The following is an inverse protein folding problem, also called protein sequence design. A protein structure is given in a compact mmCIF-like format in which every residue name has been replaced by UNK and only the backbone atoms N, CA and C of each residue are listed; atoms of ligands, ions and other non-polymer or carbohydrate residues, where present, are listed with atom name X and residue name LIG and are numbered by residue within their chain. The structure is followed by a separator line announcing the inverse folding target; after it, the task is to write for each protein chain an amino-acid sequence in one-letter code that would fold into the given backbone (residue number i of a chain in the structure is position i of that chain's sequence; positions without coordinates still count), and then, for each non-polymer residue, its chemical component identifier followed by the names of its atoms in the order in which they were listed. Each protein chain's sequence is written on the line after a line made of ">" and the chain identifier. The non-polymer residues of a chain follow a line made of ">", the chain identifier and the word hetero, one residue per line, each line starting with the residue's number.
data_IF_361230896135
#
_entry.id   IF_361230896135
#
_cell.length_a   1.000
_cell.length_b   1.000
_cell.length_c   1.000
_cell.angle_alpha   90.00
_cell.angle_beta   90.00
_cell.angle_gamma   90.00
#
_symmetry.space_group_name_H-M   'P 1'
#
loop_
_entity.id
_entity.type
_entity.pdbx_description
1 polymer ?
#
# COMPACT_ATOMS: atom_id res chain seq x y z
N UNK A 1 4.21 -36.19 14.64
CA UNK A 1 3.93 -34.98 13.75
C UNK A 1 5.03 -33.86 13.13
N UNK A 2 5.15 -33.98 12.09
CA UNK A 2 6.18 -32.86 11.41
C UNK A 2 6.00 -31.47 11.44
N UNK A 3 7.17 -30.78 12.11
CA UNK A 3 6.77 -29.19 12.35
C UNK A 3 6.26 -28.84 10.84
N UNK A 4 5.93 -28.08 10.83
CA UNK A 4 5.51 -27.31 9.03
C UNK A 4 6.70 -26.30 8.81
N UNK A 5 7.27 -26.77 7.95
CA UNK A 5 8.15 -26.10 7.19
C UNK A 5 8.26 -24.79 6.90
N UNK A 6 8.32 -23.88 7.49
CA UNK A 6 8.39 -22.26 7.28
C UNK A 6 8.83 -22.29 5.86
N UNK A 7 7.53 -22.03 5.23
CA UNK A 7 8.10 -21.56 3.88
C UNK A 7 8.05 -19.93 3.52
N UNK A 8 8.67 -19.79 2.92
CA UNK A 8 9.45 -18.15 2.58
C UNK A 8 8.26 -18.13 1.42
N UNK A 9 7.57 -16.73 1.57
CA UNK A 9 6.53 -16.53 0.24
C UNK A 9 7.27 -15.14 -0.48
N UNK A 10 7.04 -16.01 -1.29
CA UNK A 10 7.72 -14.86 -3.04
C UNK A 10 6.51 -13.70 -3.41
N UNK A 11 6.66 -12.41 -3.19
CA UNK A 11 5.29 -11.83 -3.63
C UNK A 11 5.84 -11.00 -5.00
N UNK A 12 5.48 -10.62 -5.98
CA UNK A 12 5.49 -10.38 -7.45
C UNK A 12 4.77 -9.43 -7.53
N UNK A 13 5.52 -8.05 -7.65
CA UNK A 13 4.79 -7.05 -8.18
C UNK A 13 5.13 -5.98 -8.59
N UNK A 14 4.68 -4.61 -8.32
CA UNK A 14 5.10 -3.12 -8.26
C UNK A 14 4.90 -2.63 -6.84
N UNK A 15 5.70 -1.78 -6.82
CA UNK A 15 6.10 -0.78 -5.18
C UNK A 15 4.92 0.46 -6.11
N UNK A 16 4.19 1.15 -5.63
CA UNK A 16 3.79 2.68 -6.00
C UNK A 16 3.93 3.29 -5.02
N UNK A 17 4.11 4.40 -5.04
CA UNK A 17 4.08 6.14 -4.59
C UNK A 17 2.42 6.42 -4.58
N UNK A 18 1.56 6.14 -3.87
CA UNK A 18 0.26 6.55 -3.42
C UNK A 18 0.32 8.55 -3.13
N UNK A 19 -0.41 9.29 -3.59
CA UNK A 19 -0.74 10.35 -3.37
C UNK A 19 -2.02 10.72 -3.36
N UNK A 20 -2.33 10.67 -2.09
CA UNK A 20 -3.69 10.56 -1.33
C UNK A 20 -4.35 12.21 -1.49
N UNK A 21 -5.01 12.49 -2.14
CA UNK A 21 -5.81 14.14 -1.93
C UNK A 21 -6.97 14.23 -1.55
N UNK A 22 -7.31 14.99 -0.41
CA UNK A 22 -8.30 14.83 0.42
C UNK A 22 -8.91 16.66 0.15
N UNK A 23 -10.34 17.05 -0.77
CA UNK A 23 -10.39 17.80 -0.97
C UNK A 23 -11.49 18.60 0.41
N UNK A 24 -10.88 20.21 0.89
CA UNK A 24 -11.63 20.35 1.64
C UNK A 24 -12.74 20.97 1.12
N UNK A 25 -13.70 21.37 0.21
CA UNK A 25 -14.77 21.67 -0.93
C UNK A 25 -14.77 20.88 -2.00
N UNK A 26 -16.27 20.66 -2.25
CA UNK A 26 -16.81 19.91 -3.28
C UNK A 26 -15.30 20.56 -4.93
N UNK A 27 -15.00 20.06 -5.49
CA UNK A 27 -14.39 19.99 -6.61
C UNK A 27 -14.85 20.47 -7.86
N UNK A 28 -14.20 21.24 -8.21
CA UNK A 28 -14.96 22.29 -9.65
C UNK A 28 -13.95 21.92 -10.64
N UNK A 29 -14.71 21.97 -12.08
CA UNK A 29 -13.32 22.18 -12.96
C UNK A 29 -13.36 23.66 -13.38
N UNK A 30 -11.78 23.46 -13.71
CA UNK A 30 -10.72 25.37 -14.35
C UNK A 30 -10.37 25.73 -12.77
N UNK A 31 -10.54 24.86 -11.77
CA UNK A 31 -10.25 26.41 -10.70
C UNK A 31 -9.76 24.77 -9.81
N UNK A 32 -8.72 25.41 -8.70
CA UNK A 32 -7.55 24.43 -7.75
C UNK A 32 -8.56 24.51 -6.71
N UNK A 33 -8.80 23.61 -5.96
CA UNK A 33 -9.59 23.19 -4.84
C UNK A 33 -8.90 22.76 -3.61
N UNK A 34 -8.63 23.77 -2.43
CA UNK A 34 -7.86 23.40 -1.62
C UNK A 34 -7.99 22.07 -0.78
N UNK A 35 -7.17 21.50 -0.40
CA UNK A 35 -6.69 20.03 -0.21
C UNK A 35 -5.51 19.86 0.54
N UNK A 36 -5.88 18.81 1.91
CA UNK A 36 -4.73 17.91 2.52
C UNK A 36 -4.22 16.84 1.33
N UNK A 37 -2.64 17.39 1.14
CA UNK A 37 -2.10 16.03 0.23
C UNK A 37 -1.35 15.10 1.22
N UNK A 38 -1.41 13.71 1.29
CA UNK A 38 -0.42 12.70 1.94
C UNK A 38 -0.11 12.38 1.11
N UNK A 39 1.54 11.77 1.05
CA UNK A 39 2.18 10.44 0.50
C UNK A 39 2.21 9.30 1.14
N UNK A 40 1.86 8.00 0.70
CA UNK A 40 2.01 6.76 1.46
C UNK A 40 2.56 5.82 0.35
N UNK A 41 3.02 4.53 0.56
CA UNK A 41 3.65 3.51 -0.08
C UNK A 41 2.24 2.68 -0.44
N UNK A 42 2.22 1.93 -1.83
CA UNK A 42 1.31 1.48 -2.01
C UNK A 42 1.31 0.06 -3.52
N UNK A 43 0.58 -0.35 -3.98
CA UNK A 43 0.90 -1.16 -4.43
C UNK A 43 0.28 -2.57 -4.45
N UNK A 44 -0.89 -3.59 -5.07
CA UNK A 44 -0.88 -4.76 -4.41
C UNK A 44 -0.43 -5.48 -4.12
N UNK A 45 1.03 -6.01 -4.48
CA UNK A 45 1.97 -6.93 -4.37
C UNK A 45 2.95 -6.20 -2.93
N UNK A 46 2.83 -5.40 -3.37
CA UNK A 46 3.99 -4.25 -1.47
C UNK A 46 2.94 -4.22 -0.21
N UNK A 47 1.35 -4.29 -0.78
CA UNK A 47 0.87 -4.18 0.73
C UNK A 47 0.79 -6.08 0.95
N UNK A 48 0.92 -6.61 0.34
CA UNK A 48 0.74 -8.09 0.68
C UNK A 48 1.98 -8.65 1.36
N UNK A 49 3.15 -8.02 1.00
CA UNK A 49 4.26 -8.29 1.31
C UNK A 49 4.36 -7.83 2.58
N UNK A 50 3.92 -6.74 2.89
CA UNK A 50 4.08 -5.78 3.68
C UNK A 50 3.26 -6.21 5.34
N UNK A 51 2.37 -6.96 5.25
CA UNK A 51 1.11 -7.03 5.59
C UNK A 51 1.81 -8.79 6.25
N UNK A 52 2.13 -9.74 5.38
CA UNK A 52 2.46 -11.36 5.64
C UNK A 52 4.36 -10.41 6.38
N UNK A 53 4.78 -9.79 6.41
CA UNK A 53 6.00 -9.54 6.84
C UNK A 53 5.85 -8.53 8.04
N UNK A 54 4.60 -7.95 8.65
CA UNK A 54 3.96 -7.63 9.75
C UNK A 54 3.56 -9.04 10.87
N UNK A 55 3.11 -9.46 10.45
CA UNK A 55 2.83 -10.94 11.01
C UNK A 55 3.60 -11.91 11.25
N UNK A 56 5.04 -11.71 10.70
CA UNK A 56 6.06 -12.30 10.52
C UNK A 56 6.41 -13.63 9.85
N UNK A 57 5.47 -13.35 8.69
CA UNK A 57 5.91 -14.44 7.89
C UNK A 57 6.86 -13.30 7.05
N UNK A 58 8.09 -15.06 6.59
CA UNK A 58 9.37 -14.52 5.64
C UNK A 58 8.58 -14.35 3.98
N UNK A 59 8.86 -13.05 3.83
CA UNK A 59 8.30 -12.80 2.28
C UNK A 59 9.78 -12.35 1.73
#
# INVERSE_FOLDING_TARGET
>A
MGQPKVSKILVIGDVIEDVIVIPKSEIRPNTDTESSIHKSTGGQAANVASWLSYLGIAT
#
